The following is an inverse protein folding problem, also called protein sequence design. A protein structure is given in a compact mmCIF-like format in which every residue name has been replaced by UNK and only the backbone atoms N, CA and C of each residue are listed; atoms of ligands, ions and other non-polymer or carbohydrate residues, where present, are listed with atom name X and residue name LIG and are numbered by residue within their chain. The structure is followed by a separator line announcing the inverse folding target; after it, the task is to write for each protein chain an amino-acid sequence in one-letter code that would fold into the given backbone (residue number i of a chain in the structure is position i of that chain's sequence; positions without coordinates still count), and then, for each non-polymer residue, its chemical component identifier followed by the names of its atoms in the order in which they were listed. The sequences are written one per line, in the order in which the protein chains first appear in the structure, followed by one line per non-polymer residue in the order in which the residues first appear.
data_IF_764366410157
#
_entry.id   IF_764366410157
#
_cell.length_a   1.000
_cell.length_b   1.000
_cell.length_c   1.000
_cell.angle_alpha   90.00
_cell.angle_beta   90.00
_cell.angle_gamma   90.00
#
_symmetry.space_group_name_H-M   'P 1'
#
loop_
_entity.id
_entity.type
_entity.pdbx_description
1 polymer ?
#
# COMPACT_ATOMS: atom_id res chain seq x y z
N UNK A 1 4.52 7.24 -22.72
CA UNK A 1 5.05 7.75 -21.98
C UNK A 1 6.74 6.62 -21.89
N UNK A 2 7.67 6.83 -22.75
CA UNK A 2 8.68 6.44 -22.82
C UNK A 2 9.85 6.66 -21.82
N UNK A 3 10.50 5.73 -21.12
CA UNK A 3 11.54 6.00 -20.01
C UNK A 3 12.76 6.45 -20.89
N UNK A 4 12.78 7.98 -19.97
CA UNK A 4 14.38 8.34 -20.84
C UNK A 4 15.66 7.52 -20.31
N UNK A 5 16.56 7.09 -21.47
CA UNK A 5 17.58 5.95 -21.46
C UNK A 5 18.58 6.56 -20.44
N UNK A 6 18.86 5.75 -19.50
CA UNK A 6 20.04 5.66 -18.30
C UNK A 6 19.65 5.73 -16.84
N UNK A 7 18.31 5.84 -16.79
CA UNK A 7 17.18 5.53 -15.39
C UNK A 7 17.88 4.14 -14.74
N UNK A 8 18.17 4.03 -14.06
CA UNK A 8 18.75 2.54 -13.28
C UNK A 8 16.79 2.08 -13.19
N UNK A 9 16.71 0.43 -12.94
CA UNK A 9 15.35 0.14 -12.58
C UNK A 9 14.66 0.29 -11.26
N UNK A 10 13.72 0.80 -11.18
CA UNK A 10 13.00 1.65 -9.99
C UNK A 10 12.11 0.37 -9.34
N UNK A 11 12.10 0.32 -8.34
CA UNK A 11 11.06 -0.81 -7.77
C UNK A 11 9.79 0.27 -6.86
N UNK A 12 9.02 0.03 -6.79
CA UNK A 12 7.64 0.44 -6.55
C UNK A 12 7.21 -0.61 -4.78
N UNK A 13 6.84 -0.28 -3.80
CA UNK A 13 6.43 -0.56 -3.31
C UNK A 13 5.32 -0.17 -1.89
N UNK A 14 4.14 -0.43 -1.30
CA UNK A 14 3.22 -0.01 -0.84
C UNK A 14 3.70 0.56 0.49
N UNK A 15 3.94 1.82 1.32
CA UNK A 15 3.88 1.95 2.20
C UNK A 15 2.75 2.52 3.19
N UNK A 16 2.74 2.41 4.53
CA UNK A 16 1.32 3.14 5.46
C UNK A 16 2.18 4.91 5.33
N UNK A 17 0.66 5.40 5.57
CA UNK A 17 0.98 6.91 5.11
C UNK A 17 2.02 7.72 5.74
N UNK A 18 2.02 6.97 7.66
CA UNK A 18 3.08 8.03 8.43
C UNK A 18 4.38 7.62 7.63
N UNK A 19 5.09 6.18 7.57
CA UNK A 19 6.17 6.59 7.06
C UNK A 19 6.72 6.75 5.94
N UNK A 20 5.54 6.91 5.01
CA UNK A 20 6.01 7.60 4.15
C UNK A 20 6.10 9.25 4.10
N UNK A 21 5.08 9.77 5.19
CA UNK A 21 5.22 11.25 5.17
C UNK A 21 6.58 11.49 5.88
N UNK A 22 7.16 10.61 6.96
CA UNK A 22 7.79 11.34 7.46
C UNK A 22 9.27 11.28 6.48
N UNK A 23 9.13 10.31 6.00
CA UNK A 23 10.73 9.91 4.94
C UNK A 23 10.68 11.23 3.95
N UNK A 24 9.74 11.44 3.15
CA UNK A 24 9.37 12.46 2.33
C UNK A 24 9.54 13.83 3.31
N UNK A 25 9.43 14.02 4.16
CA UNK A 25 9.25 15.35 5.14
C UNK A 25 11.00 15.44 5.25
N UNK A 26 11.16 14.63 5.72
CA UNK A 26 12.94 14.44 6.49
C UNK A 26 14.10 14.27 5.33
N UNK A 27 13.74 13.95 4.30
CA UNK A 27 15.06 13.89 3.13
C UNK A 27 14.34 14.75 2.15
N UNK A 28 13.48 15.79 1.93
CA UNK A 28 13.18 16.66 1.04
C UNK A 28 12.77 15.66 -0.41
N UNK A 29 11.84 14.65 -0.01
CA UNK A 29 11.32 13.62 -1.19
C UNK A 29 12.94 13.41 -1.73
N UNK A 30 14.05 12.89 -1.23
CA UNK A 30 15.18 12.55 -2.22
C UNK A 30 15.03 11.11 -1.50
N UNK A 31 14.69 10.09 -0.53
CA UNK A 31 14.71 8.71 -0.13
C UNK A 31 13.58 7.95 -0.76
N UNK A 32 12.08 8.49 -0.97
CA UNK A 32 11.41 7.99 -1.60
C UNK A 32 10.22 9.39 -2.92
N UNK A 33 9.80 8.43 -3.93
CA UNK A 33 8.69 9.15 -4.57
C UNK A 33 7.07 9.03 -4.29
N UNK A 34 6.66 9.94 -3.92
CA UNK A 34 5.20 9.75 -3.54
C UNK A 34 4.59 9.46 -5.33
N UNK A 35 4.09 8.07 -5.54
CA UNK A 35 3.15 8.24 -7.15
C UNK A 35 1.79 8.41 -7.05
N UNK A 36 0.95 7.59 -6.00
CA UNK A 36 -0.21 7.51 -5.93
C UNK A 36 -0.51 6.63 -4.56
N UNK A 37 -1.85 7.36 -4.17
CA UNK A 37 -2.23 7.05 -3.32
C UNK A 37 -3.06 5.37 -3.73
N UNK A 38 -2.93 4.66 -2.54
CA UNK A 38 -3.51 3.38 -2.80
C UNK A 38 -4.84 2.45 -3.12
N UNK A 39 -5.38 3.25 -1.83
CA UNK A 39 -6.58 3.21 -1.95
C UNK A 39 -7.40 4.65 -1.61
N UNK A 40 -9.13 5.47 -2.22
CA UNK A 40 -9.62 6.21 -1.89
C UNK A 40 -10.50 5.50 -1.66
N UNK A 41 -11.55 6.26 -0.26
CA UNK A 41 -12.50 5.86 0.65
C UNK A 41 -12.38 4.58 1.47
N UNK A 42 -11.57 4.15 1.49
CA UNK A 42 -11.27 3.00 2.72
C UNK A 42 -10.65 1.54 1.44
N UNK A 43 -10.57 0.36 2.63
CA UNK A 43 -10.72 -0.81 2.19
C UNK A 43 -11.55 -1.66 2.78
N UNK A 44 -11.56 -3.27 1.70
CA UNK A 44 -12.47 -3.83 2.79
C UNK A 44 -12.05 -5.28 2.31
N UNK A 45 -12.93 -5.98 3.45
CA UNK A 45 -11.99 -7.28 4.14
C UNK A 45 -13.14 -8.39 2.46
N UNK A 46 -12.39 -9.07 1.51
CA UNK A 46 -13.16 -10.06 0.55
C UNK A 46 -13.43 -11.25 1.35
N UNK A 47 -14.08 -11.76 1.32
CA UNK A 47 -14.20 -13.46 1.97
C UNK A 47 -15.14 -14.09 1.07
N UNK A 48 -15.06 -15.08 2.13
CA UNK A 48 -15.25 -17.21 0.74
C UNK A 48 -17.41 -16.31 1.12
N UNK A 49 -17.79 -16.94 0.05
CA UNK A 49 -19.15 -17.33 0.65
C UNK A 49 -19.50 -18.08 1.92
N UNK A 50 -20.43 -17.74 2.80
CA UNK A 50 -20.56 -18.65 3.86
C UNK A 50 -19.81 -17.51 5.05
N UNK A 51 -19.35 -16.77 5.53
CA UNK A 51 -18.66 -15.93 6.20
C UNK A 51 -19.58 -14.27 6.10
N UNK A 52 -20.59 -14.28 6.79
CA UNK A 52 -21.64 -13.13 6.87
C UNK A 52 -21.78 -12.20 7.70
N UNK A 53 -21.04 -12.33 9.32
CA UNK A 53 -20.68 -11.53 10.01
C UNK A 53 -18.77 -12.02 10.43
N UNK A 54 -18.47 -11.00 10.83
CA UNK A 54 -17.39 -10.36 12.11
C UNK A 54 -16.95 -11.89 12.74
N UNK A 55 -17.91 -12.26 13.32
CA UNK A 55 -17.62 -13.58 14.23
C UNK A 55 -17.54 -14.59 13.67
N UNK A 56 -17.67 -14.81 12.52
CA UNK A 56 -17.58 -16.38 11.75
C UNK A 56 -15.66 -16.12 11.00
N UNK A 57 -15.10 -15.25 11.33
CA UNK A 57 -13.84 -14.85 11.42
C UNK A 57 -13.19 -15.39 12.50
N UNK A 58 -13.38 -16.06 13.62
CA UNK A 58 -13.04 -16.36 14.54
C UNK A 58 -11.99 -17.60 14.81
N UNK A 59 -10.97 -17.49 14.30
CA UNK A 59 -9.64 -18.85 14.67
C UNK A 59 -9.44 -18.70 13.08
N UNK A 60 -9.84 -17.80 12.06
CA UNK A 60 -8.98 -17.69 10.88
C UNK A 60 -8.14 -17.43 10.59
N UNK A 61 -7.43 -17.73 9.74
CA UNK A 61 -6.20 -17.19 9.33
C UNK A 61 -6.64 -15.83 8.00
N UNK A 62 -6.53 -14.67 8.79
CA UNK A 62 -6.55 -13.49 7.47
C UNK A 62 -5.37 -13.22 6.37
N UNK A 63 -5.09 -12.91 5.09
CA UNK A 63 -4.01 -12.14 4.64
C UNK A 63 -4.30 -10.65 4.77
N UNK A 64 -3.24 -10.08 5.10
CA UNK A 64 -3.17 -8.66 5.13
C UNK A 64 -1.87 -8.64 4.73
N UNK A 65 -2.11 -7.38 3.74
CA UNK A 65 -1.00 -6.74 2.75
C UNK A 65 0.46 -6.18 4.20
#
# INVERSE_FOLDING_TARGET
MRRPPGRPPQHATYIGPNPAINSYVKSNGQSISIIAGAASGGAQLVVKPGINSAADLKGKTLASP
#
